data_IF_713293556434
#
_entry.id   IF_713293556434
#
_cell.length_a   1.000
_cell.length_b   1.000
_cell.length_c   1.000
_cell.angle_alpha   90.00
_cell.angle_beta   90.00
_cell.angle_gamma   90.00
#
_symmetry.space_group_name_H-M   'P 1'
#
loop_
_entity.id
_entity.type
_entity.pdbx_description
1 polymer ?
#
# COMPACT_ATOMS: atom_id res chain seq x y z
N UNK A 1 14.37 -0.17 0.59
CA UNK A 1 14.60 1.21 0.53
C UNK A 1 13.69 1.59 1.37
N UNK A 2 12.63 1.49 1.49
CA UNK A 2 11.36 1.81 2.36
C UNK A 2 11.73 1.68 4.26
N UNK A 3 12.00 0.55 4.29
CA UNK A 3 12.59 0.08 5.70
C UNK A 3 13.77 0.90 6.55
N UNK A 4 14.51 1.14 5.24
CA UNK A 4 15.74 1.76 5.59
C UNK A 4 15.58 3.36 6.29
N UNK A 5 14.42 3.79 5.11
CA UNK A 5 13.46 5.64 5.29
C UNK A 5 12.68 5.53 7.00
N UNK A 6 12.13 4.44 7.22
CA UNK A 6 11.47 4.21 8.71
C UNK A 6 12.37 4.14 9.89
N UNK A 7 14.01 3.89 10.11
CA UNK A 7 14.84 3.85 10.53
C UNK A 7 15.61 4.81 10.60
N UNK A 8 16.02 5.37 9.38
CA UNK A 8 16.93 6.51 9.43
C UNK A 8 15.79 7.92 9.37
N UNK A 9 14.48 7.73 8.91
CA UNK A 9 14.23 9.30 9.05
C UNK A 9 13.62 9.55 10.54
N UNK A 10 13.70 8.81 11.30
CA UNK A 10 13.86 9.01 13.24
C UNK A 10 12.26 9.48 13.15
N UNK A 11 11.34 9.91 12.26
CA UNK A 11 9.87 10.55 12.52
C UNK A 11 9.14 9.34 11.42
N UNK A 12 8.40 8.35 12.22
CA UNK A 12 7.18 7.32 11.40
C UNK A 12 6.25 8.09 10.58
N UNK A 13 6.26 9.68 11.07
CA UNK A 13 4.74 10.43 10.38
C UNK A 13 5.44 11.11 9.08
N UNK A 14 6.79 11.42 9.00
CA UNK A 14 7.78 11.81 7.56
C UNK A 14 7.36 10.69 6.58
N UNK A 15 7.58 9.28 6.86
CA UNK A 15 7.85 8.26 6.10
C UNK A 15 6.58 7.97 6.10
N UNK A 16 5.30 8.13 6.36
CA UNK A 16 3.72 7.34 6.11
C UNK A 16 3.24 8.74 4.91
N UNK A 17 3.62 9.91 5.47
CA UNK A 17 2.94 11.01 4.15
C UNK A 17 3.69 10.81 2.87
N UNK A 18 4.89 10.51 2.71
CA UNK A 18 5.91 10.51 1.50
C UNK A 18 5.19 8.89 1.03
N UNK A 19 4.82 8.24 1.65
CA UNK A 19 3.85 6.88 0.79
C UNK A 19 2.27 7.22 0.64
N UNK A 20 2.29 7.67 1.51
CA UNK A 20 0.63 8.49 1.39
C UNK A 20 0.45 8.91 -0.29
N UNK A 21 1.34 10.40 -0.46
CA UNK A 21 1.74 10.95 -1.59
C UNK A 21 2.06 10.08 -2.87
N UNK A 22 2.74 9.09 -2.56
CA UNK A 22 3.48 7.99 -3.52
C UNK A 22 2.05 7.37 -3.92
N UNK A 23 1.29 7.01 -2.99
CA UNK A 23 -0.10 6.18 -2.78
C UNK A 23 -0.78 6.53 -3.75
N UNK A 24 -1.32 7.90 -3.68
CA UNK A 24 -2.35 8.89 -4.49
C UNK A 24 -1.82 9.19 -6.16
N UNK A 25 -0.49 9.68 -6.14
CA UNK A 25 -0.01 10.04 -7.23
C UNK A 25 -0.02 8.42 -8.73
N UNK A 26 0.27 7.37 -7.70
CA UNK A 26 0.51 5.93 -8.67
C UNK A 26 -0.54 5.10 -8.42
N UNK A 27 -0.88 4.07 -9.25
CA UNK A 27 -1.71 2.98 -8.66
C UNK A 27 -0.52 1.64 -8.80
N UNK A 28 0.43 1.67 -9.09
CA UNK A 28 1.48 0.91 -9.02
C UNK A 28 2.20 1.11 -7.89
N UNK A 29 2.80 2.09 -7.25
CA UNK A 29 2.89 1.99 -5.50
C UNK A 29 1.89 1.31 -4.53
N UNK A 30 0.74 1.29 -4.83
CA UNK A 30 0.16 0.95 -3.81
C UNK A 30 0.07 -0.21 -3.41
N UNK A 31 0.75 -1.68 -4.26
CA UNK A 31 1.21 -2.95 -3.80
C UNK A 31 2.90 -2.80 -2.65
N UNK A 32 3.70 -2.00 -3.02
CA UNK A 32 4.83 -2.04 -2.76
C UNK A 32 4.59 -1.72 -1.40
N UNK A 33 3.93 -0.65 -1.11
CA UNK A 33 3.18 0.07 0.30
C UNK A 33 2.62 -0.69 1.20
N UNK A 34 1.72 -1.36 0.75
CA UNK A 34 1.11 -2.35 1.50
C UNK A 34 1.55 -3.39 1.87
N UNK A 35 2.57 -3.96 1.39
CA UNK A 35 3.68 -4.83 1.39
C UNK A 35 4.45 -4.47 2.64
N UNK A 36 4.84 -3.09 2.56
CA UNK A 36 6.02 -2.82 3.31
C UNK A 36 4.99 -2.41 4.53
N UNK A 37 4.19 -2.16 4.61
CA UNK A 37 2.81 -2.02 6.28
C UNK A 37 3.06 -3.12 6.64
N UNK A 38 2.38 -4.23 5.46
CA UNK A 38 2.48 -5.74 6.35
C UNK A 38 4.01 -6.00 6.68
N UNK A 39 5.16 -5.79 6.18
CA UNK A 39 6.22 -6.14 7.40
C UNK A 39 6.36 -5.76 8.36
N UNK A 40 6.19 -4.21 9.12
CA UNK A 40 6.10 -3.23 9.53
C UNK A 40 5.07 -2.97 10.85
N UNK A 41 3.97 -3.98 10.44
CA UNK A 41 3.19 -4.50 11.52
C UNK A 41 2.58 -3.16 12.15
N UNK A 42 1.89 -3.19 13.45
CA UNK A 42 1.35 -2.14 14.57
C UNK A 42 2.37 -0.88 14.22
N UNK A 43 4.10 -0.76 13.52
CA UNK A 43 4.47 0.82 13.17
C UNK A 43 3.71 1.45 12.08
N UNK A 44 2.86 0.10 11.40
CA UNK A 44 2.08 1.26 9.61
C UNK A 44 1.17 1.66 10.42
N UNK A 45 0.60 2.00 11.45
CA UNK A 45 -0.73 2.49 11.70
C UNK A 45 -1.07 3.63 11.33
N UNK A 46 -0.29 4.46 11.34
CA UNK A 46 -0.46 5.73 10.36
C UNK A 46 -0.69 6.15 8.72
N UNK A 47 -0.70 4.37 8.51
CA UNK A 47 -1.47 3.67 6.90
C UNK A 47 -2.22 2.76 6.86
N UNK A 48 -2.75 2.57 8.25
CA UNK A 48 -4.14 1.65 8.43
C UNK A 48 -5.31 2.06 7.86
N UNK A 49 -5.51 3.67 7.62
CA UNK A 49 -6.87 4.25 7.34
C UNK A 49 -7.14 4.14 5.58
N UNK A 50 -5.64 4.15 4.82
CA UNK A 50 -5.68 4.21 3.71
C UNK A 50 -5.67 2.79 2.82
N UNK A 51 -5.15 1.98 4.00
CA UNK A 51 -5.72 0.46 3.32
C UNK A 51 -6.75 -0.03 3.47
N UNK A 52 -7.38 0.59 5.12
CA UNK A 52 -9.22 0.12 4.42
C UNK A 52 -9.88 0.50 3.90
N UNK A 53 -9.55 2.09 3.45
CA UNK A 53 -9.91 2.73 2.19
C UNK A 53 -9.78 1.75 0.79
N UNK A 54 -8.67 1.64 0.62
CA UNK A 54 -8.56 0.94 -0.50
C UNK A 54 -9.17 -0.60 -0.71
N UNK A 55 -9.57 -1.16 0.56
CA UNK A 55 -10.40 -2.72 0.82
C UNK A 55 -11.76 -1.88 0.76
N UNK A 56 -11.86 -0.75 0.81
CA UNK A 56 -13.66 -0.82 0.74
C UNK A 56 -14.44 -0.38 -0.51
N UNK A 57 -12.88 0.28 -1.21
CA UNK A 57 -12.94 0.60 -2.52
C UNK A 57 -13.75 -0.59 -3.95
N UNK A 58 -14.81 -0.32 -4.45
CA UNK A 58 -15.40 -1.36 -5.29
C UNK A 58 -13.85 -0.95 -6.59
N UNK A 59 -13.54 -2.72 -6.80
CA UNK A 59 -12.15 -3.01 -7.61
C UNK A 59 -12.14 -2.25 -8.90
N UNK A 60 -11.62 -1.35 -9.07
CA UNK A 60 -10.90 -0.42 -9.91
C UNK A 60 -10.08 -1.18 -10.71
N UNK A 61 -10.08 -2.10 -11.82
CA UNK A 61 -9.02 -2.26 -12.75
C UNK A 61 -7.97 -1.29 -12.29
N UNK A 62 -6.81 -1.28 -12.19
CA UNK A 62 -5.74 -1.10 -12.54
C UNK A 62 -4.73 -0.95 -14.22
N UNK A 63 -5.76 -1.01 -15.00
CA UNK A 63 -5.80 -0.73 -16.21
C UNK A 63 -5.63 0.73 -16.23
N UNK A 64 -4.56 1.34 -16.91
CA UNK A 64 -4.57 2.22 -17.12
C UNK A 64 -5.01 1.96 -18.74
N UNK A 65 -5.19 3.08 -19.74
CA UNK A 65 -5.32 2.89 -20.91
C UNK A 65 -4.71 1.99 -21.93
N UNK A 66 -4.08 1.18 -22.16
CA UNK A 66 -3.27 -0.07 -22.68
C UNK A 66 -3.65 -1.55 -22.91
N UNK A 67 -4.24 -2.10 -21.95
CA UNK A 67 -4.70 -3.47 -22.44
C UNK A 67 -4.90 -3.95 -20.64
N UNK A 68 -5.99 -4.82 -20.94
CA UNK A 68 -6.33 -5.49 -19.34
C UNK A 68 -5.78 -6.91 -19.66
N UNK A 69 -4.87 -7.33 -18.83
CA UNK A 69 -4.03 -8.36 -18.67
C UNK A 69 -4.45 -9.37 -17.21
N UNK A 70 -4.77 -10.63 -17.09
CA UNK A 70 -4.69 -11.24 -16.69
C UNK A 70 -3.49 -10.94 -14.93
N UNK A 71 -2.66 -10.16 -15.38
CA UNK A 71 -1.68 -9.86 -14.87
C UNK A 71 -2.43 -8.52 -13.69
N UNK A 72 -3.22 -7.62 -14.35
CA UNK A 72 -4.02 -7.13 -13.52
C UNK A 72 -4.41 -7.12 -12.37
N UNK A 73 -5.36 -8.44 -12.73
CA UNK A 73 -6.30 -9.08 -11.83
C UNK A 73 -5.39 -9.27 -10.52
N UNK A 74 -3.94 -10.21 -10.97
CA UNK A 74 -3.11 -10.85 -9.80
C UNK A 74 -2.56 -10.08 -9.02
N UNK A 75 -2.03 -8.77 -9.37
CA UNK A 75 -1.45 -7.11 -8.79
C UNK A 75 -2.99 -6.66 -7.98
N UNK A 76 -3.85 -6.82 -8.62
CA UNK A 76 -5.19 -6.14 -7.45
C UNK A 76 -5.33 -7.59 -6.26
N UNK A 77 -5.58 -8.53 -6.64
CA UNK A 77 -5.53 -9.75 -5.57
C UNK A 77 -4.09 -9.57 -4.43
N UNK A 78 -3.36 -9.37 -5.22
CA UNK A 78 -1.77 -8.86 -4.31
C UNK A 78 -1.90 -7.82 -3.22
N UNK A 79 -2.39 -6.50 -4.30
CA UNK A 79 -2.76 -5.14 -3.19
C UNK A 79 -3.67 -5.88 -2.05
N UNK A 80 -5.04 -6.34 -1.91
CA UNK A 80 -6.21 -6.49 -1.21
C UNK A 80 -5.33 -7.87 -0.12
N UNK A 81 -4.80 -8.68 -0.58
CA UNK A 81 -4.36 -9.75 0.59
C UNK A 81 -3.05 -8.89 0.88
N UNK A 82 -2.36 -7.81 0.87
CA UNK A 82 -1.24 -7.04 1.74
C UNK A 82 -1.92 -6.10 2.64
N UNK A 83 -3.24 -5.46 1.81
CA UNK A 83 -3.70 -4.90 2.87
C UNK A 83 -4.32 -5.21 3.82
N UNK A 84 -5.02 -6.78 3.95
CA UNK A 84 -5.89 -7.22 4.85
C UNK A 84 -3.94 -7.89 5.92
N UNK A 85 -3.54 -8.10 5.24
CA UNK A 85 -2.22 -8.84 6.43
C UNK A 85 -1.58 -7.74 7.13
N UNK A 86 -1.25 -6.55 6.58
CA UNK A 86 -1.00 -5.27 7.19
C UNK A 86 -1.91 -5.12 8.59
N UNK A 87 -3.54 -5.22 8.07
CA UNK A 87 -4.45 -4.50 9.28
C UNK A 87 -4.44 -5.82 10.58
N UNK A 88 -4.12 -7.14 10.04
CA UNK A 88 -4.36 -8.04 10.70
C UNK A 88 -3.08 -8.65 11.28
N UNK A 89 -2.17 -7.60 11.31
CA UNK A 89 -1.08 -7.91 12.39
C UNK A 89 -0.73 -6.27 12.99
N UNK A 90 -1.26 -5.42 12.89
CA UNK A 90 -1.50 -3.92 13.94
C UNK A 90 -2.26 -4.61 15.32
#
# INVERSE_FOLDING_TARGET
AAQALWRVAGEPETAADVLRAAWAESPYTRVPTADLAARLGPAAAPLHDLLRAELAAPRRHRGGPGGHGSHDVHEDERLLRSCRRALAGG
#
